data_IF_344926775134
#
_entry.id   IF_344926775134
#
_cell.length_a   1.000
_cell.length_b   1.000
_cell.length_c   1.000
_cell.angle_alpha   90.00
_cell.angle_beta   90.00
_cell.angle_gamma   90.00
#
_symmetry.space_group_name_H-M   'P 1'
#
loop_
_entity.id
_entity.type
_entity.pdbx_description
1 polymer ?
#
# COMPACT_ATOMS: atom_id res chain seq x y z
N UNK A 1 -42.39 -38.46 -63.32
CA UNK A 1 -42.95 -38.59 -62.50
C UNK A 1 -42.29 -38.29 -61.08
N UNK A 2 -42.55 -37.39 -60.97
CA UNK A 2 -41.91 -36.07 -59.87
C UNK A 2 -41.46 -36.82 -58.34
N UNK A 3 -40.54 -37.21 -57.86
CA UNK A 3 -40.06 -37.40 -56.57
C UNK A 3 -39.81 -36.52 -55.60
N UNK A 4 -40.39 -35.78 -54.80
CA UNK A 4 -40.02 -34.49 -53.97
C UNK A 4 -38.77 -35.39 -52.88
N UNK A 5 -37.84 -34.61 -52.93
CA UNK A 5 -36.57 -35.18 -51.78
C UNK A 5 -37.08 -33.49 -50.96
N UNK A 6 -37.25 -33.64 -49.21
CA UNK A 6 -37.07 -32.75 -48.85
C UNK A 6 -35.77 -32.45 -47.76
N UNK A 7 -34.83 -31.58 -48.62
CA UNK A 7 -33.74 -31.34 -47.72
C UNK A 7 -33.97 -30.83 -46.42
N UNK A 8 -33.65 -31.26 -45.43
CA UNK A 8 -33.46 -31.86 -44.18
C UNK A 8 -32.21 -30.52 -43.50
N UNK A 9 -32.53 -29.70 -43.12
CA UNK A 9 -31.26 -28.83 -42.92
C UNK A 9 -31.07 -28.84 -41.61
N UNK A 10 -29.81 -29.27 -41.66
CA UNK A 10 -28.76 -29.67 -40.00
C UNK A 10 -28.27 -28.30 -39.68
N UNK A 11 -29.13 -27.54 -38.63
CA UNK A 11 -28.50 -26.64 -37.83
C UNK A 11 -27.51 -27.25 -36.60
N UNK A 12 -26.28 -26.85 -37.19
CA UNK A 12 -25.42 -27.35 -36.15
C UNK A 12 -25.04 -26.09 -34.99
N UNK A 13 -25.45 -26.07 -34.12
CA UNK A 13 -25.87 -25.22 -32.96
C UNK A 13 -24.01 -25.36 -32.25
N UNK A 14 -23.29 -24.78 -32.84
CA UNK A 14 -21.98 -24.35 -32.14
C UNK A 14 -22.36 -23.69 -30.88
N UNK A 15 -22.23 -24.61 -30.06
CA UNK A 15 -21.95 -24.39 -28.62
C UNK A 15 -20.35 -23.40 -28.59
N UNK A 16 -20.28 -22.25 -27.99
CA UNK A 16 -19.19 -21.42 -27.78
C UNK A 16 -19.65 -21.70 -26.20
N UNK A 17 -17.97 -22.73 -25.75
CA UNK A 17 -18.03 -22.94 -24.70
C UNK A 17 -17.04 -21.03 -24.10
N UNK A 18 -17.49 -20.77 -23.57
CA UNK A 18 -17.38 -19.60 -23.15
C UNK A 18 -15.94 -20.13 -22.37
N UNK A 19 -14.85 -19.74 -21.84
CA UNK A 19 -13.31 -19.77 -21.08
C UNK A 19 -14.30 -19.45 -19.51
N UNK A 20 -14.47 -20.71 -18.95
CA UNK A 20 -14.78 -19.90 -17.71
C UNK A 20 -14.25 -19.05 -17.12
N UNK A 21 -14.61 -18.31 -16.19
CA UNK A 21 -14.14 -17.04 -15.81
C UNK A 21 -13.31 -18.35 -14.99
N UNK A 22 -11.62 -17.23 -14.53
CA UNK A 22 -10.55 -17.86 -13.70
C UNK A 22 -11.39 -17.74 -12.52
N UNK A 23 -11.99 -19.20 -11.81
CA UNK A 23 -12.40 -18.86 -10.47
C UNK A 23 -10.91 -18.06 -9.64
N UNK A 24 -11.49 -16.81 -9.21
CA UNK A 24 -10.31 -16.14 -8.10
C UNK A 24 -10.08 -16.64 -7.07
N UNK A 25 -8.65 -18.14 -6.84
CA UNK A 25 -8.43 -18.83 -6.36
C UNK A 25 -7.85 -17.59 -5.01
N UNK A 26 -8.50 -17.39 -3.66
CA UNK A 26 -8.04 -17.02 -2.61
C UNK A 26 -8.07 -17.66 -1.30
N UNK A 27 -7.20 -19.01 -1.13
CA UNK A 27 -7.94 -19.82 0.35
C UNK A 27 -8.15 -19.15 1.01
N UNK A 28 -6.80 -18.47 1.64
CA UNK A 28 -6.95 -17.81 3.21
C UNK A 28 -7.82 -16.83 2.65
N UNK A 29 -8.52 -16.82 1.99
CA UNK A 29 -9.97 -15.00 2.07
C UNK A 29 -11.02 -16.67 2.46
N UNK A 30 -11.45 -17.74 1.71
CA UNK A 30 -12.40 -18.28 1.41
C UNK A 30 -13.31 -18.35 3.13
N UNK A 31 -13.01 -18.41 4.22
CA UNK A 31 -13.66 -18.41 5.16
C UNK A 31 -13.73 -17.04 6.20
N UNK A 32 -13.36 -15.79 5.47
CA UNK A 32 -13.60 -14.50 5.85
C UNK A 32 -15.32 -14.40 6.27
N UNK A 33 -15.65 -13.87 7.36
CA UNK A 33 -16.85 -12.87 6.99
C UNK A 33 -17.21 -11.92 6.01
N UNK A 34 -18.08 -11.33 5.82
CA UNK A 34 -17.81 -9.84 5.24
C UNK A 34 -17.37 -8.77 4.98
N UNK A 35 -17.17 -8.51 6.57
CA UNK A 35 -16.55 -7.45 7.41
C UNK A 35 -15.08 -7.81 7.47
N UNK A 36 -15.24 -9.26 7.96
CA UNK A 36 -13.29 -9.05 7.50
C UNK A 36 -13.08 -9.11 6.15
N UNK A 37 -13.20 -9.39 5.33
CA UNK A 37 -12.86 -9.36 3.73
C UNK A 37 -12.84 -8.10 3.65
N UNK A 38 -13.67 -7.00 3.88
CA UNK A 38 -13.47 -5.43 3.92
C UNK A 38 -12.09 -5.01 4.25
N UNK A 39 -12.21 -5.51 5.70
CA UNK A 39 -10.90 -5.15 6.60
C UNK A 39 -9.37 -5.35 5.79
N UNK A 40 -9.43 -6.73 5.50
CA UNK A 40 -8.68 -7.19 4.41
C UNK A 40 -8.19 -6.20 3.39
N UNK A 41 -9.73 -5.96 2.67
CA UNK A 41 -9.32 -5.44 1.34
C UNK A 41 -8.84 -4.05 1.92
N UNK A 42 -9.53 -3.22 3.14
CA UNK A 42 -8.82 -1.71 3.18
C UNK A 42 -7.38 -1.78 4.03
N UNK A 43 -7.06 -3.31 4.84
CA UNK A 43 -5.48 -3.17 5.00
C UNK A 43 -4.49 -3.43 3.59
N UNK A 44 -4.96 -4.22 2.89
CA UNK A 44 -3.99 -4.18 1.44
C UNK A 44 -3.78 -2.85 1.24
N UNK A 45 -4.60 -2.03 0.84
CA UNK A 45 -4.63 -1.09 0.19
C UNK A 45 -4.06 0.43 0.93
N UNK A 46 -4.21 0.26 2.40
CA UNK A 46 -3.65 1.04 3.22
C UNK A 46 -1.91 0.72 2.69
N UNK A 47 -1.63 -0.59 2.98
CA UNK A 47 -0.33 -0.53 3.05
C UNK A 47 0.20 -0.38 1.94
N UNK A 48 -0.77 -0.70 0.46
CA UNK A 48 -0.34 -0.39 -0.78
C UNK A 48 0.35 1.09 -1.25
N UNK A 49 -0.55 2.11 -0.54
CA UNK A 49 -0.88 3.46 -0.21
C UNK A 49 0.69 3.90 0.20
N UNK A 50 1.37 3.51 1.47
CA UNK A 50 2.06 3.92 2.23
C UNK A 50 3.81 3.24 1.52
N UNK A 51 3.72 1.81 1.14
CA UNK A 51 4.43 1.40 0.34
C UNK A 51 4.67 2.64 -0.88
N UNK A 52 3.68 2.91 -1.39
CA UNK A 52 3.75 3.82 -3.10
C UNK A 52 4.73 4.82 -2.65
N UNK A 53 3.99 5.66 -1.57
CA UNK A 53 4.54 6.87 -1.20
C UNK A 53 5.80 7.15 -0.82
N UNK A 54 6.43 5.52 -0.18
CA UNK A 54 7.55 5.40 0.25
C UNK A 54 8.62 5.21 -0.81
N UNK A 55 8.10 4.16 -2.13
CA UNK A 55 9.28 4.35 -3.21
C UNK A 55 8.86 5.77 -4.31
N UNK A 56 8.01 6.64 -4.30
CA UNK A 56 8.05 7.52 -4.92
C UNK A 56 8.74 8.49 -3.97
N UNK A 57 8.95 8.47 -2.45
CA UNK A 57 10.04 9.36 -1.83
C UNK A 57 11.15 9.18 -1.86
N UNK A 58 11.65 8.03 -2.57
CA UNK A 58 13.07 7.41 -2.69
C UNK A 58 13.05 7.90 -4.45
N UNK A 59 12.06 7.85 -5.21
CA UNK A 59 12.04 8.48 -6.65
C UNK A 59 12.91 10.25 -6.32
N UNK A 60 11.80 11.46 -5.37
CA UNK A 60 12.35 12.39 -5.40
C UNK A 60 13.67 12.76 -4.87
N UNK A 61 13.88 11.22 -3.58
CA UNK A 61 15.64 11.77 -3.22
C UNK A 61 16.62 11.38 -4.11
N UNK A 62 16.30 10.52 -5.13
CA UNK A 62 17.29 10.22 -6.19
C UNK A 62 17.25 11.34 -7.29
N UNK A 63 15.81 11.94 -7.68
CA UNK A 63 16.02 12.80 -9.20
C UNK A 63 16.16 14.05 -8.89
N UNK A 64 16.15 14.72 -7.28
CA UNK A 64 16.44 15.70 -6.80
C UNK A 64 18.20 15.55 -5.93
N UNK A 65 18.67 14.56 -5.63
CA UNK A 65 19.73 14.24 -5.02
C UNK A 65 19.51 14.66 -3.76
N UNK A 66 18.31 14.53 -3.08
CA UNK A 66 18.39 14.86 -1.94
C UNK A 66 19.24 14.38 -0.60
N UNK A 67 19.20 15.71 0.43
CA UNK A 67 20.68 14.87 1.72
C UNK A 67 19.22 13.32 1.97
N UNK A 68 20.29 12.44 1.87
CA UNK A 68 20.15 11.31 3.00
C UNK A 68 19.91 11.67 4.73
N UNK A 69 18.79 10.95 5.54
CA UNK A 69 18.61 11.43 6.32
C UNK A 69 19.76 10.43 7.39
N UNK A 70 20.69 10.74 8.17
CA UNK A 70 21.71 10.92 8.80
C UNK A 70 21.46 9.32 9.77
N UNK A 71 22.39 8.31 10.69
CA UNK A 71 21.97 8.03 11.76
C UNK A 71 21.02 6.24 11.47
N UNK A 72 21.33 5.85 10.39
CA UNK A 72 20.34 4.81 10.22
C UNK A 72 18.64 5.03 10.35
N UNK A 73 18.31 6.03 9.94
CA UNK A 73 17.17 6.50 9.41
C UNK A 73 16.69 5.95 8.01
N UNK A 74 15.58 5.48 7.86
CA UNK A 74 15.07 5.62 6.41
C UNK A 74 14.83 7.04 6.00
N UNK A 75 15.29 7.53 5.31
CA UNK A 75 14.83 8.99 4.56
C UNK A 75 13.67 8.73 3.96
N UNK A 76 12.92 8.02 3.19
CA UNK A 76 12.25 7.83 2.12
C UNK A 76 10.65 7.50 3.36
N UNK A 77 11.06 6.61 4.29
CA UNK A 77 9.67 6.03 5.15
C UNK A 77 9.28 7.81 6.42
N UNK A 78 11.02 8.39 5.74
CA UNK A 78 10.44 9.43 6.75
C UNK A 78 9.93 10.24 5.79
N UNK A 79 9.97 11.21 4.58
CA UNK A 79 9.88 11.54 3.82
C UNK A 79 8.21 11.33 3.57
N UNK A 80 7.70 9.86 3.27
CA UNK A 80 6.48 9.26 3.12
C UNK A 80 5.69 9.58 4.18
N UNK A 81 5.96 9.64 5.47
CA UNK A 81 5.22 9.57 6.07
C UNK A 81 4.78 11.11 6.79
N UNK A 82 5.68 11.68 6.84
CA UNK A 82 5.91 13.80 6.87
C UNK A 82 4.97 14.00 5.60
N UNK A 83 4.52 13.82 4.54
CA UNK A 83 3.76 13.85 3.13
C UNK A 83 2.36 13.74 3.59
N UNK A 84 2.31 12.21 4.06
CA UNK A 84 1.26 12.01 4.60
C UNK A 84 0.14 12.46 5.64
N UNK A 85 1.22 12.45 6.83
CA UNK A 85 0.54 13.22 8.07
C UNK A 85 -0.02 14.81 7.85
N UNK A 86 1.18 15.83 7.07
CA UNK A 86 0.94 16.75 6.61
C UNK A 86 -0.50 16.93 5.69
N UNK A 87 -0.99 16.24 4.62
CA UNK A 87 -1.87 16.33 3.70
C UNK A 87 -2.99 16.69 4.75
N UNK A 88 -3.16 16.05 5.97
CA UNK A 88 -4.38 15.91 7.22
C UNK A 88 -5.55 15.62 6.42
N UNK A 89 -5.46 14.60 5.38
CA UNK A 89 -6.38 13.15 5.01
C UNK A 89 -6.63 11.98 5.82
N UNK A 90 -8.18 12.23 6.60
CA UNK A 90 -8.28 10.66 7.36
C UNK A 90 -7.40 9.13 7.00
N UNK A 91 -7.88 9.24 5.70
CA UNK A 91 -7.68 7.49 4.33
C UNK A 91 -5.86 7.64 4.65
N UNK A 92 -5.40 8.85 4.69
CA UNK A 92 -4.22 8.93 4.47
C UNK A 92 -3.18 8.62 6.29
N UNK A 93 -3.95 9.26 7.13
CA UNK A 93 -4.08 8.51 8.04
C UNK A 93 -4.27 7.35 8.66
N UNK A 94 -5.38 6.55 8.18
CA UNK A 94 -5.31 5.02 8.28
C UNK A 94 -4.62 4.09 7.48
N UNK A 95 -3.84 5.22 6.59
CA UNK A 95 -2.74 4.02 5.78
C UNK A 95 -1.62 4.01 6.20
N UNK A 96 -1.08 5.48 7.04
CA UNK A 96 -0.24 5.14 7.47
C UNK A 96 -0.17 3.89 9.03
N UNK A 97 -1.55 4.16 9.73
CA UNK A 97 -1.82 2.92 10.86
C UNK A 97 -1.60 1.61 10.42
N UNK A 98 -2.30 1.44 8.85
CA UNK A 98 -2.60 -0.12 8.40
C UNK A 98 -0.84 -0.25 8.22
N UNK A 99 0.03 0.92 7.66
CA UNK A 99 1.65 -0.10 7.32
C UNK A 99 1.75 -0.38 8.76
N UNK A 100 1.85 0.47 9.57
CA UNK A 100 2.83 -0.12 10.72
C UNK A 100 1.99 -1.18 11.33
N UNK A 101 0.50 -1.90 11.60
CA UNK A 101 0.17 -2.69 11.85
C UNK A 101 0.40 -4.18 11.37
N UNK A 102 1.12 -3.47 9.74
CA UNK A 102 1.43 -4.79 9.13
C UNK A 102 2.67 -5.22 9.60
N UNK A 103 3.69 -4.22 9.93
CA UNK A 103 4.65 -4.58 10.31
C UNK A 103 5.03 -5.26 11.84
N UNK A 104 4.06 -4.62 12.42
CA UNK A 104 4.02 -5.41 14.12
C UNK A 104 3.37 -6.89 14.03
N UNK A 105 2.27 -7.28 12.90
CA UNK A 105 1.45 -8.73 12.78
C UNK A 105 2.94 -8.95 12.07
N UNK A 106 3.70 -8.87 10.87
CA UNK A 106 4.95 -9.45 9.74
C UNK A 106 6.09 -9.67 11.56
N UNK A 107 6.24 -9.18 12.28
CA UNK A 107 7.57 -9.56 13.78
C UNK A 107 6.66 -11.07 14.38
N UNK A 108 5.36 -11.11 14.48
CA UNK A 108 4.64 -12.03 15.09
C UNK A 108 4.74 -13.39 14.02
N UNK A 109 4.48 -12.91 12.44
CA UNK A 109 4.32 -13.89 11.78
C UNK A 109 5.16 -15.07 11.85
N UNK A 110 4.83 -16.26 11.80
CA UNK A 110 5.86 -17.90 11.84
C UNK A 110 6.85 -17.66 10.73
N UNK A 111 6.37 -17.65 9.69
CA UNK A 111 7.75 -17.57 8.56
C UNK A 111 7.32 -16.23 8.09
N UNK A 112 8.09 -15.49 7.03
CA UNK A 112 7.42 -14.34 6.28
C UNK A 112 8.29 -14.86 4.72
N UNK A 113 7.61 -14.59 3.92
CA UNK A 113 8.38 -15.06 2.05
C UNK A 113 9.79 -14.09 2.47
N UNK A 114 10.29 -15.04 1.12
CA UNK A 114 11.39 -14.24 0.67
C UNK A 114 11.53 -13.25 0.35
N UNK A 115 12.51 -12.68 0.69
CA UNK A 115 12.48 -10.76 -0.14
C UNK A 115 13.78 -10.81 0.11
N UNK A 116 14.51 -9.45 -0.69
CA UNK A 116 15.57 -8.47 -0.72
C UNK A 116 15.50 -7.42 0.61
N UNK A 117 17.08 -7.37 0.56
CA UNK A 117 17.48 -5.96 0.94
C UNK A 117 15.99 -4.69 0.67
N UNK A 118 16.19 -3.95 1.03
CA UNK A 118 16.59 -3.43 2.19
C UNK A 118 16.42 -3.66 3.89
N UNK A 119 16.84 -3.65 4.90
CA UNK A 119 16.69 -3.86 6.20
C UNK A 119 15.35 -3.06 6.90
N UNK A 120 14.86 -1.98 5.65
CA UNK A 120 13.51 -1.40 6.08
C UNK A 120 12.05 -2.18 5.29
N UNK A 121 11.92 -3.26 4.73
CA UNK A 121 11.21 -3.88 4.21
C UNK A 121 10.29 -4.23 4.81
N UNK A 122 9.03 -3.84 4.89
CA UNK A 122 8.08 -4.87 5.71
C UNK A 122 7.78 -6.54 5.69
N UNK A 123 8.82 -6.92 4.98
CA UNK A 123 9.22 -8.34 5.52
C UNK A 123 10.40 -8.46 5.89
N UNK A 124 11.02 -7.39 6.40
CA UNK A 124 12.06 -7.37 7.43
C UNK A 124 11.56 -6.69 8.53
N UNK A 125 11.26 -7.83 9.84
CA UNK A 125 11.27 -7.01 10.93
C UNK A 125 12.18 -5.82 11.56
N UNK A 126 11.76 -4.74 11.71
CA UNK A 126 12.97 -3.96 12.65
C UNK A 126 12.46 -3.03 13.13
N UNK A 127 12.71 -3.24 14.67
CA UNK A 127 11.92 -2.50 15.85
C UNK A 127 12.73 -1.06 15.30
N UNK A 128 13.92 -0.89 15.23
CA UNK A 128 14.15 0.99 14.72
C UNK A 128 13.40 1.50 13.88
N UNK A 129 13.02 0.90 12.97
CA UNK A 129 11.36 1.68 12.08
C UNK A 129 10.40 1.51 12.89
N UNK A 130 10.07 1.17 13.68
CA UNK A 130 8.63 1.05 14.16
C UNK A 130 9.10 1.92 15.06
N UNK A 131 10.01 2.34 16.12
CA UNK A 131 10.19 3.55 17.02
C UNK A 131 10.40 4.74 15.79
N UNK A 132 11.19 4.90 15.00
CA UNK A 132 10.70 6.06 13.89
C UNK A 132 9.90 6.25 13.49
N UNK A 133 8.61 5.79 13.39
CA UNK A 133 7.56 5.82 12.56
C UNK A 133 6.48 6.34 13.77
N UNK A 134 6.73 5.42 14.59
CA UNK A 134 5.96 6.07 16.09
C UNK A 134 6.18 7.43 16.29
N UNK A 135 7.62 7.88 16.36
CA UNK A 135 7.66 9.04 16.75
C UNK A 135 7.17 10.19 15.39
N UNK A 136 7.08 10.00 14.40
CA UNK A 136 6.62 11.07 13.48
C UNK A 136 5.11 10.78 14.36
N UNK A 137 4.38 10.13 14.37
CA UNK A 137 2.84 9.66 14.37
C UNK A 137 2.56 10.61 15.86
N UNK A 138 3.22 9.78 16.45
CA UNK A 138 3.01 10.64 17.91
C UNK A 138 3.08 12.23 18.28
N UNK A 139 4.43 12.57 17.00
CA UNK A 139 4.87 13.57 17.06
C UNK A 139 3.77 15.16 16.70
N UNK A 140 2.91 14.41 15.32
CA UNK A 140 1.97 15.00 14.34
C UNK A 140 0.79 15.01 15.60
N UNK A 141 0.94 14.48 16.45
CA UNK A 141 -0.76 14.06 17.03
C UNK A 141 -0.55 12.75 17.79
N UNK A 142 -0.09 13.46 19.31
CA UNK A 142 -0.10 12.43 20.67
C UNK A 142 -1.43 11.85 21.03
N UNK A 143 -2.26 12.13 20.83
CA UNK A 143 -3.93 11.84 21.30
C UNK A 143 -4.03 11.01 19.91
N UNK A 144 -3.99 11.27 19.00
CA UNK A 144 -4.46 10.35 17.79
C UNK A 144 -3.98 8.87 17.92
N UNK A 145 -2.52 9.13 17.77
CA UNK A 145 -1.51 7.93 17.53
C UNK A 145 -0.82 7.14 18.58
N UNK A 146 -1.31 7.66 20.29
CA UNK A 146 -0.76 7.13 21.09
C UNK A 146 -0.73 5.49 21.44
N UNK A 147 -1.76 4.95 21.75
CA UNK A 147 -1.88 3.49 21.53
C UNK A 147 -1.12 3.14 20.46
N UNK A 148 -1.55 3.54 19.34
CA UNK A 148 -0.45 2.33 18.42
C UNK A 148 1.25 2.67 18.60
N UNK A 149 1.20 3.77 19.08
CA UNK A 149 3.07 3.95 19.47
C UNK A 149 3.27 3.11 20.60
N UNK A 150 2.60 3.49 21.76
CA UNK A 150 2.77 2.11 22.67
C UNK A 150 3.11 0.63 22.20
N UNK A 151 2.08 0.39 21.65
CA UNK A 151 2.04 -1.22 21.20
C UNK A 151 3.68 -0.78 19.76
N UNK A 152 3.90 0.29 19.21
CA UNK A 152 5.37 -0.16 18.60
C UNK A 152 6.43 -0.22 19.14
N UNK A 153 6.16 0.36 20.95
CA UNK A 153 7.13 0.08 21.32
C UNK A 153 8.07 1.38 21.63
N UNK A 154 7.61 2.51 21.36
CA UNK A 154 7.73 3.98 21.40
C UNK A 154 7.95 4.42 22.90
N UNK A 155 9.06 4.51 24.07
CA UNK A 155 8.44 4.86 25.69
C UNK A 155 7.69 6.30 25.59
N UNK A 156 7.06 6.34 26.71
CA UNK A 156 6.61 7.41 26.56
C UNK A 156 7.12 8.76 27.18
N UNK A 157 8.51 8.77 28.07
CA UNK A 157 9.30 9.39 28.43
C UNK A 157 10.13 10.26 26.76
N UNK A 158 9.88 9.27 25.46
CA UNK A 158 10.09 10.27 24.26
C UNK A 158 9.09 10.72 23.42
N UNK A 159 8.02 10.73 23.98
CA UNK A 159 6.81 11.09 23.31
C UNK A 159 7.42 13.12 23.02
N UNK A 160 7.80 13.51 24.15
CA UNK A 160 7.51 14.92 24.40
C UNK A 160 9.06 15.63 23.27
N UNK A 161 10.14 14.68 23.01
CA UNK A 161 11.16 14.79 22.05
C UNK A 161 10.46 14.08 20.99
N UNK A 162 9.93 13.47 20.51
CA UNK A 162 9.19 13.61 19.39
C UNK A 162 8.01 14.40 18.91
N UNK A 163 6.92 14.98 19.76
CA UNK A 163 6.46 16.42 19.82
C UNK A 163 7.30 17.73 19.27
N UNK A 164 8.54 17.85 19.90
CA UNK A 164 9.32 18.99 19.73
C UNK A 164 10.19 18.99 18.79
N UNK A 165 10.68 17.59 17.54
CA UNK A 165 11.34 17.31 16.37
C UNK A 165 9.88 17.46 15.36
N UNK A 166 8.81 17.10 15.15
CA UNK A 166 8.59 16.79 14.35
C UNK A 166 8.25 18.16 13.50
N UNK A 167 7.63 19.59 13.90
CA UNK A 167 7.90 20.78 13.26
C UNK A 167 8.74 20.97 12.78
N UNK A 168 9.93 20.24 13.21
CA UNK A 168 11.38 20.72 12.63
C UNK A 168 11.42 19.85 11.12
N UNK A 169 11.04 18.45 11.61
CA UNK A 169 11.05 17.62 10.70
C UNK A 169 10.19 17.96 9.40
N UNK A 170 9.44 18.86 9.69
CA UNK A 170 8.12 19.27 8.43
C UNK A 170 8.92 20.83 8.17
N UNK A 171 9.46 21.25 8.69
CA UNK A 171 10.23 22.50 8.20
C UNK A 171 11.20 22.32 6.96
N UNK A 172 11.77 20.88 7.80
CA UNK A 172 13.07 20.28 6.71
C UNK A 172 12.49 19.90 5.82
N UNK A 173 11.89 19.17 5.38
CA UNK A 173 11.36 18.72 3.75
C UNK A 173 10.77 19.69 3.34
N UNK A 174 10.05 20.71 4.28
CA UNK A 174 8.74 21.78 3.21
C UNK A 174 10.08 22.59 2.58
N UNK A 175 11.13 23.17 2.97
CA UNK A 175 12.10 23.73 2.34
C UNK A 175 13.51 23.32 1.57
N UNK A 176 13.76 21.66 1.50
CA UNK A 176 14.17 20.69 0.86
C UNK A 176 13.67 20.67 -0.29
N UNK A 177 12.23 20.79 -0.48
CA UNK A 177 11.39 20.50 -1.48
C UNK A 177 10.88 21.00 -2.29
N UNK A 178 10.61 22.59 -1.71
CA UNK A 178 10.08 23.98 -2.48
C UNK A 178 11.11 24.24 -3.45
N UNK A 179 12.01 24.10 -3.58
CA UNK A 179 13.12 24.93 -5.34
C UNK A 179 13.07 23.66 -6.23
N UNK A 180 12.25 22.34 -5.69
CA UNK A 180 11.44 21.04 -6.90
C UNK A 180 9.74 21.08 -7.12
N UNK A 181 9.27 22.25 -6.41
CA UNK A 181 8.19 22.16 -6.80
C UNK A 181 7.77 22.67 -8.08
N UNK A 182 6.54 22.53 -8.85
CA UNK A 182 6.18 22.81 -9.99
C UNK A 182 4.68 23.05 -10.39
N UNK A 183 4.41 23.61 -11.64
CA UNK A 183 2.52 23.27 -11.51
C UNK A 183 2.47 21.94 -12.07
N UNK A 184 1.25 21.41 -11.18
CA UNK A 184 0.65 20.32 -11.29
C UNK A 184 0.52 19.45 -13.21
N UNK A 185 0.94 18.31 -13.05
CA UNK A 185 1.11 17.94 -14.85
C UNK A 185 2.18 18.39 -15.50
N UNK A 186 3.10 19.12 -14.61
CA UNK A 186 4.42 19.30 -15.36
C UNK A 186 5.17 17.90 -15.67
N UNK A 187 5.17 17.12 -14.85
CA UNK A 187 5.84 15.93 -15.07
C UNK A 187 4.43 14.71 -15.51
N UNK A 188 5.23 14.14 -16.48
CA UNK A 188 4.15 13.15 -17.05
C UNK A 188 3.97 12.06 -15.80
N UNK A 189 3.44 10.97 -15.19
CA UNK A 189 3.27 9.67 -15.05
C UNK A 189 2.45 8.78 -16.34
N UNK A 190 2.53 7.42 -16.20
CA UNK A 190 2.21 6.71 -16.91
C UNK A 190 2.20 5.29 -15.80
N UNK A 191 0.35 5.33 -15.71
CA UNK A 191 -0.14 4.44 -14.85
C UNK A 191 -0.38 2.63 -15.79
N UNK A 192 0.30 2.05 -15.22
CA UNK A 192 -0.32 0.30 -15.93
C UNK A 192 -0.91 -0.14 -14.95
N UNK A 193 -2.04 -1.08 -15.00
CA UNK A 193 -2.20 -2.51 -14.33
C UNK A 193 -2.39 -3.70 -15.22
N UNK A 194 -0.77 -4.24 -14.99
CA UNK A 194 -0.63 -5.73 -15.68
C UNK A 194 -2.02 -6.57 -15.69
N UNK A 195 -2.08 -7.45 -16.71
CA UNK A 195 -3.17 -8.81 -15.48
C UNK A 195 -1.73 -9.68 -15.03
N UNK A 196 -2.37 -10.28 -13.64
CA UNK A 196 -2.30 -11.29 -13.22
C UNK A 196 -1.64 -12.45 -13.56
N UNK A 197 -0.50 -13.33 -13.96
CA UNK A 197 -0.47 -14.26 -14.63
C UNK A 197 -0.45 -15.35 -13.73
N UNK A 198 -1.02 -15.75 -12.21
CA UNK A 198 -1.27 -16.40 -11.56
C UNK A 198 -2.78 -16.36 -10.97
N UNK A 199 -3.59 -17.27 -11.38
CA UNK A 199 -4.96 -17.19 -10.42
C UNK A 199 -4.62 -16.63 -9.47
N UNK A 200 -3.97 -17.25 -8.21
CA UNK A 200 -4.19 -17.23 -6.85
C UNK A 200 -3.86 -15.13 -6.86
N UNK A 201 -3.49 -14.54 -7.55
CA UNK A 201 -2.55 -13.24 -7.54
C UNK A 201 -4.21 -11.96 -8.18
N UNK A 202 -4.95 -12.87 -8.72
CA UNK A 202 -6.39 -12.52 -9.60
C UNK A 202 -7.09 -11.60 -8.67
N UNK A 203 -7.47 -11.46 -7.90
CA UNK A 203 -8.11 -11.22 -6.54
C UNK A 203 -7.41 -9.52 -5.99
N UNK A 204 -6.04 -9.82 -5.80
CA UNK A 204 -5.16 -8.72 -5.25
C UNK A 204 -4.68 -8.41 -6.34
N UNK A 205 -4.71 -8.41 -7.56
CA UNK A 205 -4.55 -7.77 -8.53
C UNK A 205 -5.91 -6.48 -8.96
N UNK A 206 -7.00 -7.21 -9.18
CA UNK A 206 -8.34 -6.68 -8.67
C UNK A 206 -8.51 -5.76 -7.79
N UNK A 207 -8.19 -5.78 -6.41
CA UNK A 207 -7.86 -4.56 -5.36
C UNK A 207 -7.26 -3.41 -5.39
N UNK A 208 -5.90 -3.90 -5.91
CA UNK A 208 -4.60 -3.01 -6.58
C UNK A 208 -5.35 -2.23 -8.18
N UNK A 209 -6.28 -2.47 -8.77
CA UNK A 209 -6.61 -1.97 -9.90
C UNK A 209 -8.01 -1.14 -9.43
N UNK A 210 -8.43 -1.72 -8.71
CA UNK A 210 -9.97 -1.16 -8.59
C UNK A 210 -9.95 0.04 -7.37
N UNK A 211 -8.83 -0.06 -6.41
CA UNK A 211 -8.56 0.89 -5.89
C UNK A 211 -7.99 2.38 -6.47
N UNK A 212 -7.39 1.99 -7.50
CA UNK A 212 -6.55 3.08 -8.31
C UNK A 212 -5.23 3.82 -7.55
N UNK A 213 -4.84 3.14 -6.83
CA UNK A 213 -4.01 3.55 -5.62
C UNK A 213 -2.39 4.04 -6.77
N UNK A 214 -2.24 3.43 -7.94
CA UNK A 214 -0.84 3.82 -8.77
C UNK A 214 -1.48 5.49 -9.06
N UNK A 215 -2.67 5.67 -9.33
CA UNK A 215 -3.08 6.92 -10.01
C UNK A 215 -3.32 8.38 -8.88
N UNK A 216 -3.53 7.60 -7.77
CA UNK A 216 -3.49 8.44 -6.29
C UNK A 216 -1.91 8.79 -6.49
N UNK A 217 -0.52 7.91 -6.53
CA UNK A 217 0.85 8.65 -6.53
C UNK A 217 0.64 9.55 -7.68
N UNK A 218 0.49 9.40 -8.67
CA UNK A 218 0.50 9.83 -10.27
C UNK A 218 0.09 11.39 -9.72
N UNK A 219 -0.85 11.84 -9.19
CA UNK A 219 -1.72 12.78 -8.74
C UNK A 219 -0.94 13.70 -7.05
N UNK A 220 -0.82 12.84 -6.24
CA UNK A 220 0.06 12.91 -5.09
C UNK A 220 1.44 14.11 -5.21
N UNK A 221 2.17 12.87 -6.50
CA UNK A 221 3.47 13.88 -6.84
C UNK A 221 3.37 14.33 -8.47
N UNK A 222 2.20 14.62 -8.61
CA UNK A 222 2.26 15.73 -10.16
C UNK A 222 2.69 17.19 -10.17
N UNK A 223 3.31 17.60 -8.21
CA UNK A 223 3.53 18.97 -8.12
C UNK A 223 4.93 18.89 -8.08
N UNK A 224 5.59 18.16 -8.42
CA UNK A 224 7.24 18.31 -8.85
C UNK A 224 7.93 18.11 -10.08
N UNK A 225 8.87 18.72 -10.21
CA UNK A 225 9.45 18.81 -11.39
C UNK A 225 10.62 17.37 -11.35
N UNK A 226 9.75 16.39 -11.85
CA UNK A 226 10.58 15.26 -12.48
C UNK A 226 11.91 15.07 -13.46
N UNK A 227 12.45 14.39 -13.41
CA UNK A 227 13.19 14.29 -14.59
C UNK A 227 12.43 13.57 -15.95
N UNK A 228 11.71 14.22 -17.14
CA UNK A 228 10.98 13.20 -17.21
C UNK A 228 9.81 12.32 -17.31
N UNK A 229 9.30 11.14 -17.96
CA UNK A 229 8.17 10.64 -17.67
C UNK A 229 8.68 9.46 -16.50
N UNK A 230 7.45 9.40 -15.63
CA UNK A 230 7.99 8.24 -14.77
C UNK A 230 6.63 7.30 -14.92
N UNK A 231 7.18 5.75 -14.89
CA UNK A 231 6.09 4.97 -15.00
C UNK A 231 5.38 4.20 -13.38
N UNK A 232 4.01 4.24 -13.25
CA UNK A 232 3.51 3.27 -12.45
C UNK A 232 3.08 1.93 -12.97
N UNK A 233 3.70 0.90 -12.64
CA UNK A 233 3.29 -0.48 -12.78
C UNK A 233 2.77 -1.31 -11.94
N UNK A 234 1.61 -1.83 -11.59
CA UNK A 234 1.55 -3.04 -11.40
C UNK A 234 0.92 -4.18 -11.73
N UNK A 235 2.10 -5.44 -11.36
CA UNK A 235 1.83 -6.76 -12.08
C UNK A 235 2.54 -7.47 -11.33
N UNK A 236 2.49 -8.77 -11.94
CA UNK A 236 3.00 -10.17 -11.39
C UNK A 236 4.52 -10.15 -11.18
N UNK A 237 5.29 -10.28 -10.43
CA UNK A 237 6.97 -10.40 -10.32
C UNK A 237 7.51 -11.94 -9.79
N UNK A 238 6.81 -12.71 -8.88
CA UNK A 238 7.08 -13.83 -8.53
C UNK A 238 7.35 -13.98 -6.90
N UNK A 239 7.47 -12.57 -6.58
CA UNK A 239 7.76 -12.61 -4.60
C UNK A 239 7.27 -11.13 -4.81
N UNK A 240 6.98 -10.82 -3.12
CA UNK A 240 6.47 -9.34 -2.11
C UNK A 240 7.39 -8.73 -2.71
N UNK A 241 7.13 -7.79 -3.37
CA UNK A 241 8.18 -6.36 -3.22
C UNK A 241 6.89 -4.92 -4.00
N UNK A 242 7.64 -4.17 -3.70
CA UNK A 242 7.46 -2.63 -4.11
C UNK A 242 8.89 -1.80 -4.13
N UNK A 243 8.85 -1.17 -5.63
CA UNK A 243 10.27 -0.92 -5.54
C UNK A 243 10.21 0.53 -6.73
N UNK A 244 11.51 1.78 -6.48
CA UNK A 244 11.54 2.45 -7.77
C UNK A 244 13.03 1.86 -8.16
N UNK A 245 13.12 2.62 -9.52
CA UNK A 245 14.09 1.80 -10.61
C UNK A 245 14.27 3.36 -10.71
N UNK A 246 15.55 3.94 -10.60
CA UNK A 246 15.97 5.29 -11.35
C UNK A 246 16.26 4.90 -12.68
N UNK A 247 16.97 3.85 -13.05
CA UNK A 247 17.23 3.34 -14.55
C UNK A 247 16.37 3.20 -15.84
N UNK A 248 15.25 2.81 -14.83
CA UNK A 248 13.98 2.21 -15.63
C UNK A 248 12.72 3.55 -15.66
N UNK A 249 12.94 4.37 -14.73
CA UNK A 249 11.90 5.42 -13.97
C UNK A 249 10.88 4.76 -14.07
N UNK A 250 10.79 3.59 -12.98
CA UNK A 250 9.56 3.29 -12.80
C UNK A 250 9.37 2.66 -11.53
N UNK A 251 8.26 3.10 -10.93
CA UNK A 251 7.93 2.38 -9.48
C UNK A 251 6.65 1.24 -9.77
N UNK A 252 7.15 -0.40 -9.46
CA UNK A 252 6.65 -1.43 -9.44
C UNK A 252 6.11 -1.77 -8.26
N UNK A 253 4.84 -2.02 -8.66
CA UNK A 253 4.65 -2.86 -6.77
C UNK A 253 3.65 -4.30 -7.80
N UNK A 254 3.97 -5.37 -7.02
CA UNK A 254 4.11 -6.47 -6.93
C UNK A 254 2.58 -7.31 -6.45
N UNK A 255 1.68 -7.91 -7.49
CA UNK A 255 0.63 -8.28 -6.56
C UNK A 255 0.74 -9.24 -5.27
N UNK A 256 1.74 -9.72 -5.60
CA UNK A 256 2.30 -10.84 -4.64
C UNK A 256 2.44 -9.84 -3.26
N UNK A 257 2.88 -8.73 -2.95
CA UNK A 257 2.78 -7.49 -1.91
C UNK A 257 1.57 -7.74 -1.41
N UNK A 258 0.40 -7.08 -2.37
CA UNK A 258 -1.35 -7.15 -1.86
C UNK A 258 -1.19 -8.72 -1.78
N UNK A 259 -0.70 -9.56 -2.07
CA UNK A 259 -1.61 -11.13 -1.39
C UNK A 259 -0.85 -11.42 0.24
N UNK A 260 0.47 -11.01 0.30
CA UNK A 260 0.98 -10.52 1.48
C UNK A 260 0.64 -10.26 2.56
N UNK A 261 0.51 -8.79 2.28
CA UNK A 261 -0.81 -8.38 3.49
C UNK A 261 -2.05 -8.76 3.77
N UNK A 262 -2.72 -9.04 2.42
CA UNK A 262 -4.26 -9.84 2.89
C UNK A 262 -3.89 -11.02 3.49
N UNK A 263 -2.97 -11.99 2.94
CA UNK A 263 -3.11 -13.23 4.11
C UNK A 263 -2.28 -12.95 5.26
N UNK A 264 -1.77 -11.65 5.39
CA UNK A 264 -0.89 -11.93 6.83
C UNK A 264 -2.21 -10.97 7.62
N UNK A 265 -3.69 -10.12 7.26
CA UNK A 265 -4.44 -9.77 8.11
C UNK A 265 -5.57 -10.96 8.03
N UNK A 266 -5.34 -11.59 7.33
CA UNK A 266 -6.81 -12.99 7.51
C UNK A 266 -6.20 -13.64 8.07
N UNK A 267 -4.82 -14.36 8.56
CA UNK A 267 -4.46 -15.21 9.49
C UNK A 267 -5.05 -14.21 10.83
N UNK A 268 -4.52 -13.50 10.72
CA UNK A 268 -4.66 -12.24 12.33
C UNK A 268 -6.07 -12.55 12.33
N UNK A 269 -7.07 -12.17 11.76
CA UNK A 269 -8.69 -12.20 11.92
C UNK A 269 -8.96 -13.43 12.25
N UNK A 270 -8.68 -14.71 11.65
CA UNK A 270 -9.06 -16.00 11.52
C UNK A 270 -8.64 -16.58 13.14
N UNK A 271 -7.84 -15.93 13.84
CA UNK A 271 -7.09 -16.38 15.01
C UNK A 271 -8.18 -15.83 16.28
N UNK A 272 -9.19 -14.99 16.20
CA UNK A 272 -9.92 -14.41 16.99
C UNK A 272 -9.31 -13.12 17.40
N UNK A 273 -8.39 -12.40 16.75
CA UNK A 273 -7.84 -11.29 16.43
C UNK A 273 -9.15 -10.36 16.45
N UNK A 274 -10.23 -10.70 16.61
CA UNK A 274 -11.43 -9.59 16.76
C UNK A 274 -10.79 -8.48 18.36
N UNK A 275 -10.37 -7.79 18.46
CA UNK A 275 -10.45 -6.34 19.26
C UNK A 275 -10.59 -6.79 20.33
N UNK A 276 -10.40 -7.55 21.61
CA UNK A 276 -11.09 -7.69 22.76
C UNK A 276 -11.67 -6.34 23.10
N UNK A 277 -12.77 -6.56 23.20
CA UNK A 277 -13.66 -5.34 24.13
C UNK A 277 -13.15 -4.97 25.09
N UNK A 278 -12.75 -3.82 24.91
CA UNK A 278 -12.84 -2.23 25.72
C UNK A 278 -13.67 -0.92 25.47
N UNK A 279 -14.40 -1.43 26.74
CA UNK A 279 -15.54 -0.27 26.79
C UNK A 279 -15.54 1.07 25.73
N UNK A 280 -16.46 1.89 25.19
CA UNK A 280 -16.16 1.79 23.96
C UNK A 280 -15.55 2.80 23.32
N UNK A 281 -14.33 2.01 23.28
CA UNK A 281 -13.06 3.51 22.15
C UNK A 281 -14.16 3.74 21.15
N UNK A 282 -14.50 5.24 21.17
CA UNK A 282 -14.82 6.40 20.20
C UNK A 282 -14.27 5.76 19.18
N UNK A 283 -15.12 5.20 18.28
CA UNK A 283 -14.60 4.45 17.24
C UNK A 283 -12.99 4.84 16.28
N UNK A 284 -12.36 3.61 16.51
CA UNK A 284 -10.96 3.59 16.04
C UNK A 284 -11.79 3.33 14.04
N UNK A 285 -11.61 4.70 13.39
CA UNK A 285 -11.73 5.14 12.14
C UNK A 285 -11.59 3.69 11.39
N UNK A 286 -12.04 2.17 11.68
CA UNK A 286 -12.02 1.56 10.17
C UNK A 286 -12.89 1.95 9.40
N UNK A 287 -12.05 2.79 8.02
CA UNK A 287 -12.49 3.67 7.14
C UNK A 287 -13.22 2.48 6.36
N UNK A 288 -14.91 2.28 6.48
CA UNK A 288 -15.49 2.01 5.11
C UNK A 288 -15.65 3.58 4.38
N UNK A 289 -15.21 2.85 2.28
CA UNK A 289 -14.74 3.66 1.67
C UNK A 289 -13.60 4.42 1.37
N UNK A 290 -12.29 3.83 1.26
CA UNK A 290 -11.32 4.07 0.41
C UNK A 290 -11.34 4.29 -1.05
N UNK A 291 -12.68 3.34 -1.59
CA UNK A 291 -13.34 3.61 -2.65
C UNK A 291 -14.00 4.45 -3.39
N UNK A 292 -14.74 5.81 -2.71
CA UNK A 292 -15.26 6.83 -3.17
C UNK A 292 -14.22 8.03 -2.76
N UNK A 293 -13.23 8.13 -2.00
CA UNK A 293 -12.49 9.54 -1.78
C UNK A 293 -11.06 9.22 -2.63
N UNK A 294 -10.28 8.52 -3.50
CA UNK A 294 -9.89 8.14 -4.23
C UNK A 294 -10.23 8.59 -5.39
#
# INVERSE_FOLDING_TARGET
MLRRLMTATLVTVFSLTIPAAHAQTAPALDDLSDEQLQQTVNFVIGNAIFSLYHEASRMLISDFSLPETGAGKDTADQLAATMMLEANEEWLDTAIVNATDSWYLARSAPALPDHNAPIYSALVPNKTRDSQMACLMVGKDAGGYGDLADMMGLPKAEWKACETAYPQTVAYWNETLKPHAAKAGTTKFVTSYEPARDPFLDIYATIVKESKVLDLIARSFSAYDLKGEVKLTARTCGRPDVYWSAEKREITYCYEMAKFHGELIAAHLATGGAEKESEPAKEIPTAVNLGQEL
#
